data_IF_809459977406
#
_entry.id   IF_809459977406
#
_cell.length_a   1.000
_cell.length_b   1.000
_cell.length_c   1.000
_cell.angle_alpha   90.00
_cell.angle_beta   90.00
_cell.angle_gamma   90.00
#
_symmetry.space_group_name_H-M   'P 1'
#
loop_
_entity.id
_entity.type
_entity.pdbx_description
1 polymer ?
#
# COMPACT_ATOMS: atom_id res chain seq x y z
N UNK A 1 -2.49 3.08 -18.55
CA UNK A 1 -1.32 2.53 -17.73
C UNK A 1 0.07 2.07 -19.30
N UNK A 2 0.84 2.39 -19.21
CA UNK A 2 1.78 1.91 -20.21
C UNK A 2 2.26 0.40 -20.01
N UNK A 3 2.41 -0.48 -20.77
CA UNK A 3 2.65 -1.73 -20.95
C UNK A 3 4.51 -1.85 -19.61
N UNK A 4 5.10 -0.82 -20.29
CA UNK A 4 6.31 -0.21 -19.42
C UNK A 4 5.62 -0.68 -18.13
N UNK A 5 4.65 0.25 -17.16
CA UNK A 5 4.87 -0.27 -15.74
C UNK A 5 3.77 -1.28 -15.27
N UNK A 6 2.75 -2.29 -16.14
CA UNK A 6 2.56 -3.45 -15.58
C UNK A 6 4.03 -4.17 -16.18
N UNK A 7 4.55 -4.08 -16.86
CA UNK A 7 5.77 -5.11 -16.88
C UNK A 7 6.98 -4.77 -15.46
N UNK A 8 6.72 -3.70 -15.15
CA UNK A 8 8.00 -3.35 -14.24
C UNK A 8 7.07 -3.81 -12.39
N UNK A 9 6.45 -3.96 -12.26
CA UNK A 9 5.22 -4.06 -11.44
C UNK A 9 5.66 -5.91 -11.22
N UNK A 10 5.21 -6.60 -12.18
CA UNK A 10 5.04 -8.35 -12.89
C UNK A 10 6.63 -8.57 -12.49
N UNK A 11 7.93 -7.59 -12.70
CA UNK A 11 9.25 -8.48 -12.34
C UNK A 11 9.74 -8.04 -11.13
N UNK A 12 9.45 -7.17 -10.54
CA UNK A 12 9.81 -6.36 -9.37
C UNK A 12 8.76 -7.60 -8.30
N UNK A 13 7.82 -8.26 -8.24
CA UNK A 13 7.20 -9.17 -7.98
C UNK A 13 7.57 -10.29 -7.89
N UNK A 14 8.25 -11.05 -9.26
CA UNK A 14 9.03 -11.97 -9.24
C UNK A 14 10.38 -12.33 -8.47
N UNK A 15 10.68 -10.90 -8.84
CA UNK A 15 12.05 -11.00 -8.68
C UNK A 15 12.29 -11.39 -6.87
N UNK A 16 11.30 -10.41 -6.09
CA UNK A 16 10.96 -10.57 -4.68
C UNK A 16 10.61 -12.31 -4.37
N UNK A 17 9.40 -12.66 -5.10
CA UNK A 17 9.21 -13.87 -4.97
C UNK A 17 10.34 -15.36 -4.74
N UNK A 18 11.45 -14.92 -5.78
CA UNK A 18 12.14 -15.65 -6.14
C UNK A 18 13.68 -15.31 -4.94
N UNK A 19 13.92 -14.30 -4.68
CA UNK A 19 14.80 -14.08 -3.54
C UNK A 19 13.84 -14.01 -2.36
N UNK A 20 12.82 -14.76 -2.00
CA UNK A 20 12.38 -15.42 -0.49
C UNK A 20 12.16 -16.77 -0.92
N UNK A 21 12.04 -17.42 -2.26
CA UNK A 21 12.60 -18.43 -2.44
C UNK A 21 13.70 -19.24 -1.49
N UNK A 22 14.73 -18.52 -2.28
CA UNK A 22 15.84 -19.01 -2.12
C UNK A 22 16.56 -18.70 -0.84
N UNK A 23 16.52 -17.52 -0.10
CA UNK A 23 16.28 -17.32 1.02
C UNK A 23 15.80 -18.22 2.24
N UNK A 24 14.37 -18.63 2.00
CA UNK A 24 14.23 -19.78 3.07
C UNK A 24 14.94 -21.08 3.07
N UNK A 25 15.62 -21.26 1.82
CA UNK A 25 16.32 -22.45 2.36
C UNK A 25 17.61 -22.70 2.55
N UNK A 26 18.18 -21.07 2.59
CA UNK A 26 19.00 -20.87 3.59
C UNK A 26 18.89 -20.14 5.08
N UNK A 27 17.43 -20.03 5.12
CA UNK A 27 17.34 -19.36 6.46
C UNK A 27 16.15 -19.83 6.99
N UNK A 28 16.82 -21.27 7.82
CA UNK A 28 16.02 -22.13 8.56
C UNK A 28 15.27 -21.15 9.98
N UNK A 29 15.86 -19.97 10.62
CA UNK A 29 15.60 -19.48 12.11
C UNK A 29 14.46 -18.76 11.48
N UNK A 30 14.11 -17.96 10.49
CA UNK A 30 13.27 -17.19 10.17
C UNK A 30 12.22 -17.25 9.01
N UNK A 31 12.31 -18.62 8.53
CA UNK A 31 11.90 -19.40 7.57
C UNK A 31 9.70 -18.49 7.56
N UNK A 32 9.76 -18.60 9.08
CA UNK A 32 8.32 -17.96 9.16
C UNK A 32 7.67 -16.30 8.82
N UNK A 33 8.88 -15.70 8.88
CA UNK A 33 9.02 -14.43 8.68
C UNK A 33 9.04 -14.17 7.18
N UNK A 34 9.99 -14.69 6.47
CA UNK A 34 9.51 -15.22 4.66
C UNK A 34 8.82 -15.32 3.94
N UNK A 35 8.02 -16.64 4.84
CA UNK A 35 6.73 -17.26 4.43
C UNK A 35 5.87 -15.84 4.53
N UNK A 36 5.42 -15.16 5.82
CA UNK A 36 4.63 -13.86 6.28
C UNK A 36 4.62 -13.09 5.07
N UNK A 37 6.13 -13.02 4.61
CA UNK A 37 5.84 -12.01 3.56
C UNK A 37 5.25 -12.22 2.07
N UNK A 38 6.19 -13.62 1.86
CA UNK A 38 5.27 -14.28 0.65
C UNK A 38 3.65 -14.76 0.51
N UNK A 39 3.48 -14.67 1.84
CA UNK A 39 2.00 -14.92 1.77
C UNK A 39 1.09 -13.78 1.16
N UNK A 40 1.54 -12.41 1.83
CA UNK A 40 1.24 -11.17 1.29
C UNK A 40 1.34 -10.68 0.10
N UNK A 41 2.48 -11.29 -0.52
CA UNK A 41 2.68 -11.28 -2.09
C UNK A 41 1.67 -12.17 -2.84
N UNK A 42 1.38 -12.89 -2.49
CA UNK A 42 0.69 -14.10 -3.47
C UNK A 42 -0.59 -13.74 -2.95
N UNK A 43 -1.15 -12.91 -2.05
CA UNK A 43 -2.46 -12.72 -1.83
C UNK A 43 -2.87 -11.21 -2.55
N UNK A 44 -1.45 -10.07 -2.91
CA UNK A 44 -1.86 -9.14 -3.65
C UNK A 44 -1.74 -8.64 -4.88
N UNK A 45 -0.80 -9.56 -5.22
CA UNK A 45 -0.41 -10.34 -6.69
C UNK A 45 -2.12 -10.20 -7.75
N UNK A 46 -2.69 -10.99 -7.85
CA UNK A 46 -4.13 -10.77 -7.96
C UNK A 46 -4.83 -9.43 -8.09
N UNK A 47 -4.65 -9.14 -7.04
CA UNK A 47 -5.47 -7.89 -7.02
C UNK A 47 -4.86 -6.65 -8.07
N UNK A 48 -3.27 -6.32 -8.15
CA UNK A 48 -2.77 -6.06 -8.85
C UNK A 48 -2.51 -6.23 -9.74
N UNK A 49 -2.67 -7.22 -10.32
CA UNK A 49 -3.17 -8.33 -11.76
C UNK A 49 -4.23 -7.12 -12.65
N UNK A 50 -5.36 -7.04 -11.90
CA UNK A 50 -6.45 -6.73 -12.05
C UNK A 50 -6.54 -5.40 -12.66
N UNK A 51 -6.00 -4.26 -11.36
CA UNK A 51 -5.80 -2.98 -11.60
C UNK A 51 -4.81 -2.46 -12.96
N UNK A 52 -4.03 -3.27 -12.74
CA UNK A 52 -2.99 -3.05 -14.49
C UNK A 52 -3.99 -3.06 -15.23
N UNK A 53 -4.49 -3.76 -15.78
CA UNK A 53 -5.79 -3.74 -16.82
C UNK A 53 -6.65 -2.83 -16.76
N UNK A 54 -6.56 -1.90 -16.05
CA UNK A 54 -7.63 -0.90 -16.03
C UNK A 54 -7.07 0.86 -16.59
N UNK A 55 -7.32 0.92 -17.75
CA UNK A 55 -7.63 2.45 -18.60
C UNK A 55 -7.29 3.29 -17.61
N UNK A 56 -5.88 4.17 -17.76
CA UNK A 56 -5.30 5.12 -16.54
C UNK A 56 -5.27 4.45 -15.09
N UNK A 57 -4.83 3.26 -14.65
CA UNK A 57 -4.61 3.06 -13.47
C UNK A 57 -3.62 3.95 -12.56
N UNK A 58 -3.49 3.92 -11.86
CA UNK A 58 -3.06 5.22 -11.17
C UNK A 58 -1.27 4.44 -10.91
N UNK A 59 -0.34 5.21 -12.30
CA UNK A 59 1.01 5.58 -12.18
C UNK A 59 1.48 5.61 -10.47
N UNK A 60 1.07 6.65 -10.35
CA UNK A 60 1.95 6.81 -9.18
C UNK A 60 1.92 6.00 -7.73
N UNK A 61 0.69 5.43 -7.70
CA UNK A 61 1.17 4.50 -6.59
C UNK A 61 1.32 2.97 -7.61
N UNK A 62 1.36 2.38 -8.21
CA UNK A 62 2.17 1.57 -8.78
C UNK A 62 3.78 1.77 -8.55
N UNK A 63 3.85 3.52 -9.17
CA UNK A 63 6.02 3.22 -9.06
C UNK A 63 6.59 3.12 -7.57
N UNK A 64 5.35 3.93 -6.62
CA UNK A 64 5.22 3.75 -5.18
C UNK A 64 5.40 1.96 -5.07
N UNK A 65 4.36 1.19 -5.18
CA UNK A 65 4.69 -0.24 -4.97
C UNK A 65 5.57 -0.83 -5.52
N UNK A 66 6.11 -0.88 -6.96
CA UNK A 66 7.35 -1.10 -7.24
C UNK A 66 8.61 -0.89 -6.23
N UNK A 67 8.84 0.64 -6.22
CA UNK A 67 9.97 0.66 -4.86
C UNK A 67 9.93 0.33 -4.00
N UNK A 68 8.78 -0.31 -2.94
CA UNK A 68 8.88 -0.88 -2.51
C UNK A 68 9.13 -2.34 -2.24
N UNK A 69 8.44 -3.11 -3.43
CA UNK A 69 8.81 -4.73 -3.74
C UNK A 69 10.58 -4.43 -3.79
N UNK A 70 11.13 -4.01 -4.36
CA UNK A 70 12.77 -3.54 -4.54
C UNK A 70 13.20 -3.23 -3.34
N UNK A 71 12.82 -2.51 -2.37
CA UNK A 71 13.34 -2.86 -1.14
C UNK A 71 13.05 -3.95 -0.50
N UNK A 72 11.87 -4.26 -0.63
CA UNK A 72 11.77 -6.20 0.59
C UNK A 72 12.74 -6.64 -0.23
N UNK A 73 13.40 -6.56 -1.47
CA UNK A 73 13.83 -7.90 -2.21
C UNK A 73 15.34 -7.99 -1.83
N UNK A 74 15.72 -6.22 -1.62
CA UNK A 74 17.29 -5.73 -1.01
C UNK A 74 17.27 -6.45 0.53
N UNK A 75 15.98 -6.21 1.17
CA UNK A 75 16.24 -7.05 2.65
C UNK A 75 16.00 -8.29 2.81
N UNK A 76 16.11 -8.99 1.96
CA UNK A 76 15.39 -10.64 1.56
C UNK A 76 17.03 -11.27 1.32
N UNK A 77 17.67 -10.32 -0.29
CA UNK A 77 19.14 -10.69 -0.45
C UNK A 77 20.18 -10.56 1.35
N UNK A 78 20.23 -9.36 1.57
CA UNK A 78 20.99 -9.13 2.66
C UNK A 78 20.82 -9.97 3.66
N UNK A 79 19.40 -10.23 4.10
CA UNK A 79 19.52 -11.22 5.09
C UNK A 79 20.01 -12.53 5.14
N UNK A 80 19.74 -12.89 3.14
CA UNK A 80 20.34 -14.57 2.98
C UNK A 80 22.41 -14.18 2.87
N UNK A 81 22.78 -12.99 3.04
CA UNK A 81 24.17 -12.83 2.65
C UNK A 81 25.05 -12.93 4.12
N UNK A 82 23.87 -12.63 5.50
CA UNK A 82 24.36 -12.19 6.71
C UNK A 82 25.11 -13.92 6.87
N UNK A 83 26.27 -14.05 7.47
CA UNK A 83 26.76 -14.81 8.31
C UNK A 83 26.44 -15.61 9.16
N UNK A 84 25.67 -16.94 9.34
CA UNK A 84 25.43 -17.83 10.50
C UNK A 84 25.30 -17.45 11.67
N UNK A 85 26.45 -16.90 11.84
CA UNK A 85 27.14 -16.38 12.95
C UNK A 85 26.95 -14.51 13.98
N UNK A 86 26.14 -14.37 12.86
CA UNK A 86 25.67 -12.92 13.16
C UNK A 86 24.73 -12.58 13.55
N UNK A 87 23.94 -13.33 14.40
CA UNK A 87 22.59 -13.18 14.95
C UNK A 87 21.70 -11.40 15.13
N UNK A 88 22.75 -10.64 15.58
CA UNK A 88 21.97 -9.67 16.40
C UNK A 88 21.67 -8.52 15.02
N UNK A 89 22.45 -8.97 13.76
CA UNK A 89 22.17 -8.42 12.34
C UNK A 89 20.97 -8.93 12.14
N UNK A 90 21.04 -10.15 12.03
CA UNK A 90 19.94 -10.66 11.21
C UNK A 90 18.50 -10.64 12.20
N UNK A 91 18.67 -10.21 13.17
CA UNK A 91 17.77 -9.98 14.17
C UNK A 91 16.85 -8.41 13.64
N UNK A 92 17.62 -7.79 13.72
CA UNK A 92 17.33 -6.09 12.88
C UNK A 92 17.22 -6.59 11.43
N UNK A 93 17.26 -7.43 10.52
CA UNK A 93 16.63 -7.30 9.10
C UNK A 93 15.58 -8.10 9.52
N UNK A 94 15.79 -9.05 10.28
CA UNK A 94 14.32 -9.50 10.15
C UNK A 94 13.25 -8.74 10.45
N UNK A 95 13.27 -7.49 11.61
CA UNK A 95 12.36 -6.68 11.90
C UNK A 95 11.83 -5.66 10.72
N UNK A 96 12.93 -5.19 9.49
CA UNK A 96 12.83 -4.81 8.64
C UNK A 96 11.76 -5.05 7.75
N UNK A 97 12.42 -6.66 7.48
CA UNK A 97 11.52 -7.54 6.30
C UNK A 97 9.69 -7.40 7.28
N UNK A 98 9.52 -7.51 8.59
CA UNK A 98 8.41 -7.45 9.05
C UNK A 98 7.92 -6.19 9.02
N UNK A 99 8.33 -5.09 9.48
CA UNK A 99 8.16 -3.67 9.06
C UNK A 99 7.60 -3.39 7.73
N UNK A 100 8.61 -3.88 6.61
CA UNK A 100 8.17 -3.82 5.37
C UNK A 100 6.88 -4.73 4.65
N UNK A 101 6.55 -5.88 5.35
CA UNK A 101 5.35 -6.47 5.33
C UNK A 101 3.99 -6.02 5.65
N UNK A 102 4.17 -5.01 6.46
CA UNK A 102 3.40 -4.49 7.56
C UNK A 102 2.94 -3.14 6.51
N UNK A 103 4.16 -2.80 6.06
CA UNK A 103 3.68 -1.60 4.89
C UNK A 103 3.13 -1.99 3.87
N UNK A 104 3.55 -2.84 3.15
CA UNK A 104 3.18 -3.75 1.63
C UNK A 104 1.41 -3.82 2.07
N UNK A 105 1.16 -4.49 3.47
CA UNK A 105 -0.35 -4.49 3.84
C UNK A 105 -1.28 -3.19 3.83
N UNK A 106 -0.47 -2.30 4.45
CA UNK A 106 -0.88 -1.11 4.89
C UNK A 106 -1.58 -0.08 3.23
N UNK A 107 -0.34 -0.19 2.23
CA UNK A 107 -0.36 0.25 1.13
C UNK A 107 -1.47 -0.32 0.09
N UNK A 108 -1.40 -1.64 0.48
CA UNK A 108 -2.43 -1.98 -0.69
C UNK A 108 -4.22 -1.69 0.17
N UNK A 109 -4.34 -2.03 1.70
CA UNK A 109 -5.32 -1.60 2.18
C UNK A 109 -5.78 -0.17 2.46
N UNK A 110 -4.99 0.71 2.10
CA UNK A 110 -5.50 2.38 2.52
C UNK A 110 -4.82 3.08 1.40
N UNK A 111 -3.72 3.30 1.22
CA UNK A 111 -3.18 4.28 0.19
C UNK A 111 -3.98 3.97 -1.62
N UNK A 112 -3.65 2.58 -1.91
CA UNK A 112 -4.24 1.80 -2.47
C UNK A 112 -5.48 2.33 -2.91
N UNK A 113 -6.17 1.79 -2.55
CA UNK A 113 -7.80 2.18 -1.90
C UNK A 113 -8.47 3.17 -2.12
N UNK A 114 -7.73 4.47 -1.41
CA UNK A 114 -7.99 5.87 -1.47
C UNK A 114 -7.44 6.40 -2.77
N UNK A 115 -6.89 5.88 -3.76
CA UNK A 115 -6.10 6.08 -5.14
C UNK A 115 -7.40 5.82 -6.13
N UNK A 116 -7.70 4.22 -5.47
CA UNK A 116 -9.15 3.63 -6.23
C UNK A 116 -9.96 4.99 -6.33
N UNK A 117 -10.74 4.79 -5.00
CA UNK A 117 -11.88 6.02 -4.59
C UNK A 117 -11.62 7.33 -5.21
N UNK A 118 -10.54 7.90 -5.27
CA UNK A 118 -10.55 9.20 -5.81
C UNK A 118 -10.44 9.12 -7.65
N UNK A 119 -10.38 7.68 -7.83
CA UNK A 119 -10.10 7.45 -9.48
C UNK A 119 -11.69 7.24 -9.76
N UNK A 120 -12.54 6.93 -8.94
CA UNK A 120 -13.83 6.62 -9.12
C UNK A 120 -14.40 7.73 -9.47
N UNK A 121 -14.19 8.77 -7.96
CA UNK A 121 -15.17 10.33 -7.89
C UNK A 121 -14.74 10.94 -9.02
N UNK A 122 -13.73 10.63 -9.63
CA UNK A 122 -13.60 11.82 -10.88
C UNK A 122 -14.17 11.43 -12.00
N UNK A 123 -14.51 9.67 -11.66
CA UNK A 123 -15.13 8.96 -13.36
C UNK A 123 -16.80 9.67 -12.88
N UNK A 124 -17.24 9.53 -11.71
CA UNK A 124 -18.89 10.46 -11.16
C UNK A 124 -18.94 11.58 -11.76
N UNK A 125 -17.79 12.75 -11.81
CA UNK A 125 -17.44 13.99 -12.01
C UNK A 125 -17.46 13.67 -13.59
N UNK A 126 -16.97 13.41 -14.33
CA UNK A 126 -16.55 12.98 -15.64
C UNK A 126 -18.18 12.73 -16.46
N UNK A 127 -18.61 11.69 -15.52
CA UNK A 127 -20.17 11.00 -16.01
C UNK A 127 -21.26 11.82 -15.91
N UNK A 128 -21.58 12.99 -14.69
CA UNK A 128 -22.61 14.15 -14.67
C UNK A 128 -22.43 14.89 -15.55
N UNK A 129 -20.79 15.38 -15.74
CA UNK A 129 -20.85 16.32 -17.12
C UNK A 129 -21.24 15.51 -18.54
N UNK A 130 -21.06 14.47 -18.90
CA UNK A 130 -21.52 13.52 -20.21
C UNK A 130 -22.92 13.64 -20.20
N UNK A 131 -23.68 12.90 -18.58
CA UNK A 131 -25.60 13.39 -18.32
C UNK A 131 -25.57 14.52 -19.21
N UNK A 132 -25.17 15.76 -18.20
CA UNK A 132 -25.63 17.18 -19.41
C UNK A 132 -25.51 17.67 -19.95
N UNK A 133 -24.27 16.85 -20.96
CA UNK A 133 -23.76 17.29 -22.47
C UNK A 133 -24.84 16.68 -23.07
N UNK A 134 -25.72 15.31 -22.94
CA UNK A 134 -26.38 14.37 -23.68
C UNK A 134 -28.15 14.82 -23.13
N UNK A 135 -28.19 15.87 -22.18
CA UNK A 135 -29.60 16.53 -22.24
C UNK A 135 -30.43 15.38 -21.88
N UNK A 136 -29.65 14.09 -20.93
CA UNK A 136 -30.35 13.65 -20.17
C UNK A 136 -30.69 14.31 -18.80
N UNK A 137 -31.89 15.29 -19.12
CA UNK A 137 -32.20 15.47 -17.90
C UNK A 137 -32.91 14.68 -16.98
N UNK A 138 -32.49 13.84 -16.43
CA UNK A 138 -33.42 12.93 -15.29
C UNK A 138 -34.90 13.68 -14.46
N UNK A 139 -35.56 13.91 -15.55
CA UNK A 139 -36.64 14.37 -14.41
C UNK A 139 -37.53 13.30 -14.03
N UNK A 140 -36.60 12.52 -13.15
CA UNK A 140 -37.68 11.21 -11.84
C UNK A 140 -39.02 12.34 -11.49
N UNK A 141 -40.11 12.43 -12.12
CA UNK A 141 -41.08 12.96 -11.39
C UNK A 141 -41.47 12.35 -10.35
N UNK A 142 -41.79 12.95 -9.13
CA UNK A 142 -42.50 12.74 -7.90
C UNK A 142 -42.88 11.42 -7.77
N UNK A 143 -42.24 10.56 -6.46
CA UNK A 143 -42.84 9.31 -5.65
C UNK A 143 -42.24 9.99 -4.29
N UNK A 144 -43.76 11.13 -4.23
CA UNK A 144 -43.99 11.00 -2.32
C UNK A 144 -42.58 11.59 -1.54
N UNK A 145 -42.66 12.59 -1.22
CA UNK A 145 -42.88 13.41 0.47
C UNK A 145 -42.46 12.36 1.22
N UNK A 146 -41.60 11.70 2.16
CA UNK A 146 -41.23 11.31 3.59
C UNK A 146 -41.46 12.11 4.51
N UNK A 147 -43.28 12.54 4.95
CA UNK A 147 -43.29 13.94 5.91
C UNK A 147 -42.05 13.65 7.09
N UNK A 148 -41.82 14.14 7.92
CA UNK A 148 -40.97 14.30 8.89
C UNK A 148 -41.86 14.45 10.27
N UNK A 149 -42.30 13.37 10.57
CA UNK A 149 -42.95 13.88 12.28
C UNK A 149 -42.00 13.74 13.12
N UNK A 150 -41.59 15.49 13.88
CA UNK A 150 -41.35 15.36 14.97
C UNK A 150 -41.81 14.93 15.86
N UNK A 151 -40.98 14.23 16.79
CA UNK A 151 -40.84 13.69 18.71
C UNK A 151 -39.90 13.99 19.16
N UNK A 152 -39.94 14.80 20.17
CA UNK A 152 -39.40 15.64 20.83
C UNK A 152 -38.99 14.58 21.88
N UNK A 153 -37.24 15.29 22.23
CA UNK A 153 -37.03 15.15 23.99
C UNK A 153 -36.14 13.20 24.30
N UNK A 154 -34.89 13.74 24.42
CA UNK A 154 -33.75 13.32 24.63
C UNK A 154 -32.29 13.31 25.56
N UNK A 155 -32.21 14.55 26.12
CA UNK A 155 -31.04 14.99 26.94
C UNK A 155 -29.77 14.83 26.51
N UNK A 156 -28.79 14.97 26.71
CA UNK A 156 -27.44 15.08 27.74
C UNK A 156 -26.13 15.03 26.97
N UNK A 157 -25.75 16.64 27.23
CA UNK A 157 -23.87 16.40 27.84
C UNK A 157 -22.95 16.78 26.40
N UNK A 158 -23.16 17.48 26.20
CA UNK A 158 -21.27 18.23 25.69
C UNK A 158 -19.97 17.69 26.64
N UNK A 159 -18.91 17.62 25.89
CA UNK A 159 -17.60 18.67 26.59
C UNK A 159 -16.70 18.79 25.23
N UNK A 160 -17.12 20.24 25.40
CA UNK A 160 -15.06 20.62 24.75
C UNK A 160 -14.17 19.95 23.77
N UNK A 161 -13.76 21.29 23.02
CA UNK A 161 -12.88 21.55 22.47
C UNK A 161 -11.66 21.64 23.41
N UNK A 162 -10.44 21.26 22.77
CA UNK A 162 -9.25 21.40 23.29
C UNK A 162 -8.04 21.68 22.35
N UNK A 163 -7.42 22.79 21.86
CA UNK A 163 -6.61 22.55 20.90
C UNK A 163 -5.57 21.85 21.60
N UNK A 164 -4.67 21.48 20.20
CA UNK A 164 -3.29 20.34 20.22
C UNK A 164 -2.54 20.64 19.03
N UNK A 165 -1.25 21.58 19.16
CA UNK A 165 -0.68 21.89 18.32
C UNK A 165 0.22 21.02 17.43
N UNK A 166 1.33 21.18 16.66
CA UNK A 166 2.18 20.64 16.09
C UNK A 166 1.79 19.07 15.06
N UNK A 167 1.61 19.87 13.70
CA UNK A 167 2.37 18.79 12.74
C UNK A 167 3.89 18.99 12.41
N UNK A 168 4.89 18.89 13.20
CA UNK A 168 6.31 18.83 13.21
C UNK A 168 5.98 17.22 11.97
N UNK A 169 7.18 17.73 11.37
CA UNK A 169 7.51 16.69 10.15
C UNK A 169 8.41 15.51 10.89
N UNK A 170 7.58 14.89 11.17
CA UNK A 170 8.20 13.73 12.34
C UNK A 170 9.38 12.72 10.87
N UNK A 171 10.39 13.12 11.34
CA UNK A 171 11.97 12.13 10.49
C UNK A 171 11.43 10.95 10.52
N UNK A 172 11.30 10.21 9.57
CA UNK A 172 11.01 8.37 9.14
C UNK A 172 11.69 7.75 10.56
N UNK A 173 10.50 6.81 11.18
CA UNK A 173 11.06 6.16 12.30
C UNK A 173 11.67 4.88 12.44
N UNK A 174 12.13 4.66 11.16
CA UNK A 174 13.22 4.02 10.87
C UNK A 174 14.23 3.91 10.34
N UNK A 175 15.55 4.64 10.37
CA UNK A 175 16.59 4.61 8.52
C UNK A 175 17.57 3.64 9.12
N UNK A 176 18.12 2.85 8.33
CA UNK A 176 18.79 1.71 8.29
C UNK A 176 19.70 1.63 6.93
N UNK A 177 21.14 2.58 7.38
CA UNK A 177 22.12 2.23 7.00
C UNK A 177 23.00 0.80 6.78
N UNK A 178 23.18 0.88 5.71
CA UNK A 178 24.05 -0.98 4.88
C UNK A 178 25.25 -0.56 3.89
N UNK A 179 26.39 -1.05 4.36
CA UNK A 179 26.99 -1.14 3.23
C UNK A 179 27.72 -2.64 3.10
N UNK A 180 27.32 -3.39 1.85
CA UNK A 180 27.42 -4.73 1.34
C UNK A 180 28.24 -4.09 -0.39
N UNK A 181 29.29 -4.74 -0.40
CA UNK A 181 29.93 -4.74 -1.92
C UNK A 181 30.05 -3.83 -2.91
N UNK A 182 29.99 -2.25 -2.39
CA UNK A 182 29.67 -1.16 -3.19
C UNK A 182 28.50 -0.55 -3.36
N UNK A 183 27.31 -1.48 -2.63
CA UNK A 183 25.81 -0.18 -2.31
C UNK A 183 25.82 0.42 -1.29
N UNK A 184 25.69 1.52 -1.14
CA UNK A 184 24.53 2.47 0.04
C UNK A 184 23.40 2.26 0.16
N UNK A 185 22.33 1.73 1.03
CA UNK A 185 21.69 1.77 1.12
C UNK A 185 20.37 2.79 2.40
N UNK A 186 19.43 3.51 1.42
CA UNK A 186 18.77 3.86 2.72
C UNK A 186 17.34 3.41 2.87
N UNK A 187 17.06 2.99 3.71
CA UNK A 187 15.67 2.34 3.99
C UNK A 187 14.93 3.26 4.65
N UNK A 188 13.75 4.14 3.89
CA UNK A 188 12.56 4.61 4.62
C UNK A 188 11.12 3.91 4.37
N UNK A 189 10.60 3.75 5.60
CA UNK A 189 9.52 3.65 5.89
C UNK A 189 8.59 4.92 6.40
N UNK A 190 6.90 4.87 5.49
CA UNK A 190 6.31 5.82 5.32
C UNK A 190 5.18 5.79 6.43
#
# INVERSE_FOLDING_TARGET
MSVVEEAAVGAALGFLLQAIKEAKEKAVFFRRTLQSLQDTLQNVRPIIHEVLKIENAPTDACNRFVQMLKKAEMLVEMYSDISKWKLLKKRKVKKLIQEMDASIQRFMTRDFQAEQLLYLAKINEKMDRVIVLLGLDCDAVNGKEFSTETVTNGKSSKPKIENGSEGQSSNPKFEFHWKSKGKCIDIRFW
#
